data_IF_452319111757
#
_entry.id   IF_452319111757
#
_cell.length_a   1.000
_cell.length_b   1.000
_cell.length_c   1.000
_cell.angle_alpha   90.00
_cell.angle_beta   90.00
_cell.angle_gamma   90.00
#
_symmetry.space_group_name_H-M   'P 1'
#
loop_
_entity.id
_entity.type
_entity.pdbx_description
1 polymer ?
#
# COMPACT_ATOMS: atom_id res chain seq x y z
N UNK A 1 0.07 -28.86 8.23
CA UNK A 1 0.90 -28.49 7.25
C UNK A 1 -0.04 -27.71 6.52
N UNK A 2 -0.23 -26.33 5.88
CA UNK A 2 -0.94 -25.84 5.14
C UNK A 2 -0.29 -25.32 3.49
N UNK A 3 -1.73 -25.91 2.69
CA UNK A 3 -0.85 -26.02 1.38
C UNK A 3 0.59 -26.59 1.00
N UNK A 4 1.73 -27.48 1.85
CA UNK A 4 2.44 -28.00 2.24
C UNK A 4 3.90 -26.80 2.38
N UNK A 5 3.38 -26.46 3.25
CA UNK A 5 4.56 -25.43 3.46
C UNK A 5 4.41 -25.37 5.13
N UNK A 6 5.90 -25.36 5.74
CA UNK A 6 6.53 -25.04 7.11
C UNK A 6 5.65 -24.30 7.98
N UNK A 7 5.49 -23.23 7.33
CA UNK A 7 4.64 -22.63 8.34
C UNK A 7 4.34 -21.40 7.64
N UNK A 8 2.61 -20.72 7.96
CA UNK A 8 2.09 -19.54 6.98
C UNK A 8 2.19 -18.51 8.06
N UNK A 9 2.50 -17.39 8.12
CA UNK A 9 2.32 -16.36 8.97
C UNK A 9 1.17 -15.49 8.49
N UNK A 10 -0.02 -14.70 9.30
CA UNK A 10 -0.69 -13.83 8.56
C UNK A 10 -0.95 -12.76 9.93
N UNK A 11 -0.63 -11.36 9.37
CA UNK A 11 -0.53 -10.40 10.13
C UNK A 11 -1.78 -9.27 9.35
N UNK A 12 -2.43 -8.70 9.91
CA UNK A 12 -3.47 -7.42 9.72
C UNK A 12 -2.91 -6.78 10.62
N UNK A 13 -3.16 -5.34 10.70
CA UNK A 13 -3.30 -4.14 11.26
C UNK A 13 -4.71 -2.92 11.04
N UNK A 14 -5.19 -2.19 11.62
CA UNK A 14 -6.25 -1.23 11.35
C UNK A 14 -5.33 -0.26 11.81
N UNK A 15 -5.22 0.93 11.12
CA UNK A 15 -4.90 2.33 11.64
C UNK A 15 -6.21 3.38 11.70
N UNK A 16 -6.18 4.17 12.16
CA UNK A 16 -7.13 5.13 12.53
C UNK A 16 -6.17 6.52 12.86
N UNK A 17 -6.50 8.48 11.83
CA UNK A 17 -5.84 8.84 12.39
C UNK A 17 -6.96 9.91 12.95
N UNK A 18 -7.02 10.70 13.88
CA UNK A 18 -7.66 12.06 14.06
C UNK A 18 -7.22 13.23 13.72
N UNK A 19 -7.28 14.33 13.43
CA UNK A 19 -6.78 15.68 12.85
C UNK A 19 -7.75 16.55 13.93
N UNK A 20 -7.41 17.19 15.58
CA UNK A 20 -8.34 18.08 15.69
C UNK A 20 -8.30 19.35 15.81
N UNK A 21 -9.23 19.91 15.75
CA UNK A 21 -9.41 21.55 15.31
C UNK A 21 -9.80 21.83 13.50
N UNK A 22 -9.75 20.72 13.23
CA UNK A 22 -9.77 20.92 11.63
C UNK A 22 -10.72 21.97 11.23
N UNK A 23 -10.81 23.04 10.39
CA UNK A 23 -11.81 23.76 10.13
C UNK A 23 -12.55 22.92 9.05
N UNK A 24 -13.49 23.28 8.78
CA UNK A 24 -14.96 22.87 7.73
C UNK A 24 -13.81 23.52 5.82
N UNK A 25 -13.99 21.97 5.77
CA UNK A 25 -13.82 22.27 4.01
C UNK A 25 -14.14 23.44 3.32
N UNK A 26 -15.08 23.73 3.83
CA UNK A 26 -15.71 24.96 2.91
C UNK A 26 -15.03 26.61 3.49
N UNK A 27 -14.18 26.72 4.57
CA UNK A 27 -13.70 27.91 5.12
C UNK A 27 -12.05 27.39 4.87
N UNK A 28 -11.52 26.42 4.91
CA UNK A 28 -10.31 25.60 4.58
C UNK A 28 -10.24 24.67 4.26
N UNK A 29 -9.12 24.93 3.07
CA UNK A 29 -8.82 22.95 2.74
C UNK A 29 -7.13 22.83 2.77
N UNK A 30 -7.37 21.89 3.06
CA UNK A 30 -5.31 21.32 3.45
C UNK A 30 -5.31 20.07 2.49
N UNK A 31 -4.02 19.31 2.32
CA UNK A 31 -3.64 18.54 1.78
C UNK A 31 -4.07 17.80 0.47
N UNK A 32 -4.63 18.40 0.10
CA UNK A 32 -5.23 17.79 -1.63
C UNK A 32 -3.90 18.43 -2.73
N UNK A 33 -3.30 16.37 -3.17
CA UNK A 33 -2.04 17.08 -4.63
C UNK A 33 -2.53 18.37 -5.40
N UNK A 34 -1.85 18.82 -5.69
CA UNK A 34 -2.10 19.97 -6.88
C UNK A 34 -2.38 19.66 -8.22
N UNK A 35 -2.25 18.79 -8.47
CA UNK A 35 -2.31 18.05 -9.68
C UNK A 35 -4.14 17.96 -10.32
N UNK A 36 -4.79 17.74 -8.98
CA UNK A 36 -6.48 17.42 -8.45
C UNK A 36 -6.70 19.22 -8.61
N UNK A 37 -5.96 20.01 -8.97
CA UNK A 37 -6.52 21.67 -8.75
C UNK A 37 -7.05 21.94 -7.67
N UNK A 38 -7.74 23.02 -7.44
CA UNK A 38 -8.26 23.70 -6.68
C UNK A 38 -10.07 23.72 -6.86
N UNK A 39 -11.05 23.50 -6.10
CA UNK A 39 -12.38 23.80 -5.93
C UNK A 39 -12.82 25.26 -6.71
N UNK A 40 -12.04 26.29 -6.42
CA UNK A 40 -12.27 27.59 -6.70
C UNK A 40 -12.42 28.19 -8.06
N UNK A 41 -11.76 27.38 -8.78
CA UNK A 41 -11.91 27.32 -10.24
C UNK A 41 -12.99 26.59 -11.00
N UNK A 42 -14.09 27.14 -11.94
CA UNK A 42 -14.86 26.19 -12.01
C UNK A 42 -14.95 24.94 -13.01
N UNK A 43 -13.59 25.29 -13.68
CA UNK A 43 -13.82 24.13 -14.93
C UNK A 43 -12.81 22.99 -13.95
N UNK A 44 -12.05 23.57 -12.91
CA UNK A 44 -11.47 22.17 -12.08
C UNK A 44 -12.19 21.59 -10.90
N UNK A 45 -13.09 22.22 -10.51
CA UNK A 45 -14.36 21.77 -9.66
C UNK A 45 -15.13 21.03 -11.01
N UNK A 46 -15.21 21.43 -12.36
CA UNK A 46 -16.04 20.18 -12.89
C UNK A 46 -15.42 18.63 -13.45
N UNK A 47 -13.72 18.86 -13.41
CA UNK A 47 -13.08 17.83 -13.61
C UNK A 47 -12.61 17.04 -12.69
N UNK A 48 -12.52 17.64 -11.11
CA UNK A 48 -11.89 17.17 -10.02
C UNK A 48 -12.63 17.11 -8.51
N UNK A 49 -13.96 18.03 -8.84
CA UNK A 49 -14.95 18.04 -7.52
C UNK A 49 -14.45 18.67 -6.00
N UNK A 50 -14.66 18.33 -5.24
CA UNK A 50 -14.56 19.09 -4.03
C UNK A 50 -13.88 18.07 -2.91
N UNK A 51 -13.43 16.59 -3.45
CA UNK A 51 -13.26 16.12 -1.98
C UNK A 51 -11.21 16.00 -1.90
N UNK A 52 -10.62 14.96 -1.52
CA UNK A 52 -9.54 14.87 -1.92
C UNK A 52 -8.35 15.69 -0.58
N UNK A 53 -9.48 16.43 0.16
CA UNK A 53 -8.90 17.14 0.96
C UNK A 53 -8.85 16.33 2.82
N UNK A 54 -7.63 16.64 3.43
CA UNK A 54 -7.75 16.08 4.68
C UNK A 54 -8.93 16.41 5.62
N UNK A 55 -9.56 14.90 6.31
CA UNK A 55 -10.36 15.05 7.06
C UNK A 55 -9.92 14.86 8.39
N UNK A 56 -11.33 15.10 8.86
CA UNK A 56 -11.14 14.91 10.80
C UNK A 56 -10.12 13.83 10.79
N UNK A 57 -10.69 12.80 10.53
CA UNK A 57 -11.02 11.36 10.56
C UNK A 57 -10.68 10.87 9.40
N UNK A 58 -9.60 9.28 9.66
CA UNK A 58 -8.99 8.99 8.62
C UNK A 58 -8.98 7.39 9.22
N UNK A 59 -8.62 6.21 8.22
CA UNK A 59 -8.50 5.02 8.84
C UNK A 59 -8.27 3.76 7.53
N UNK A 60 -7.80 2.91 7.50
CA UNK A 60 -7.65 1.80 6.66
C UNK A 60 -6.73 0.80 7.71
N UNK A 61 -6.92 -0.48 6.17
CA UNK A 61 -6.31 -1.31 6.98
C UNK A 61 -5.04 -2.06 6.12
N UNK A 62 -4.31 -3.20 6.55
CA UNK A 62 -3.19 -3.63 6.06
C UNK A 62 -2.72 -5.05 6.26
N UNK A 63 -2.87 -6.03 5.45
CA UNK A 63 -2.51 -7.35 5.35
C UNK A 63 -1.50 -8.08 5.07
N UNK A 64 -0.73 -8.81 5.57
CA UNK A 64 0.42 -9.53 4.77
C UNK A 64 0.55 -10.68 5.29
N UNK A 65 0.34 -11.84 4.12
CA UNK A 65 0.58 -13.10 4.20
C UNK A 65 1.98 -13.32 3.79
N UNK A 66 2.59 -14.51 4.61
CA UNK A 66 3.80 -15.50 3.56
C UNK A 66 3.56 -16.71 4.15
N UNK A 67 3.95 -17.58 2.77
CA UNK A 67 4.09 -18.80 3.20
C UNK A 67 5.89 -19.69 3.48
N UNK A 68 6.19 -20.14 4.34
CA UNK A 68 8.01 -20.85 4.44
C UNK A 68 7.60 -22.43 3.50
N UNK A 69 8.22 -22.62 2.88
CA UNK A 69 8.88 -23.30 1.80
C UNK A 69 10.09 -23.90 2.01
N UNK A 70 10.61 -25.10 3.06
CA UNK A 70 11.97 -25.44 2.75
C UNK A 70 12.10 -26.62 1.96
N UNK A 71 13.30 -26.90 1.69
CA UNK A 71 14.08 -27.77 0.41
C UNK A 71 12.87 -27.96 -0.74
N UNK A 72 12.62 -27.12 -1.50
CA UNK A 72 11.65 -26.67 -2.67
C UNK A 72 11.74 -27.65 -3.45
N UNK A 73 13.19 -27.36 -4.03
CA UNK A 73 14.13 -27.98 -4.91
C UNK A 73 15.62 -27.87 -4.78
N UNK A 74 16.47 -28.83 -4.64
CA UNK A 74 17.72 -29.12 -4.08
C UNK A 74 18.70 -27.84 -3.33
N UNK A 75 17.98 -28.11 -2.06
CA UNK A 75 18.04 -27.09 -0.92
C UNK A 75 17.82 -25.72 -0.72
N UNK A 76 16.98 -25.26 -1.89
CA UNK A 76 16.29 -23.97 -1.79
C UNK A 76 14.98 -23.91 -1.14
N UNK A 77 15.34 -22.75 -0.72
CA UNK A 77 14.06 -22.73 0.58
C UNK A 77 13.16 -21.12 -0.07
N UNK A 78 12.13 -21.65 -0.32
CA UNK A 78 11.15 -20.51 -1.02
C UNK A 78 10.05 -20.13 -0.02
N UNK A 79 9.63 -18.43 0.01
CA UNK A 79 8.94 -17.82 0.68
C UNK A 79 8.21 -16.97 -0.43
N UNK A 80 7.15 -17.28 -0.84
CA UNK A 80 5.84 -16.99 -1.64
C UNK A 80 5.29 -15.71 -0.39
N UNK A 81 4.97 -14.48 -0.92
CA UNK A 81 4.66 -13.15 -0.13
C UNK A 81 3.55 -12.55 -0.56
N UNK A 82 2.38 -11.96 0.29
CA UNK A 82 1.17 -11.10 -0.51
C UNK A 82 1.14 -9.76 0.77
N UNK A 83 0.92 -8.90 0.26
CA UNK A 83 0.39 -7.35 0.73
C UNK A 83 -0.42 -7.01 0.18
N UNK A 84 -1.35 -6.37 1.13
CA UNK A 84 -2.90 -5.62 0.81
C UNK A 84 -2.83 -4.55 1.65
N UNK A 85 -3.00 -3.01 1.08
CA UNK A 85 -3.11 -2.13 1.97
C UNK A 85 -4.96 -1.59 1.40
N UNK A 86 -5.76 -0.58 2.11
CA UNK A 86 -6.58 -0.19 1.51
C UNK A 86 -7.14 0.87 2.57
N UNK A 87 -6.75 2.04 2.18
CA UNK A 87 -7.56 2.93 2.97
C UNK A 87 -8.85 3.62 2.13
N UNK A 88 -9.73 2.99 3.50
CA UNK A 88 -11.16 3.13 3.26
C UNK A 88 -11.91 4.51 3.37
N UNK A 89 -11.84 5.51 4.48
CA UNK A 89 -12.17 6.80 4.27
C UNK A 89 -11.08 7.35 4.93
N UNK A 90 -11.45 8.72 4.45
CA UNK A 90 -11.26 9.94 4.99
C UNK A 90 -9.49 9.90 4.25
N UNK A 91 -9.33 11.46 4.49
CA UNK A 91 -7.89 11.63 3.49
C UNK A 91 -7.03 12.39 4.86
N UNK A 92 -5.78 11.78 5.45
CA UNK A 92 -4.89 12.02 6.28
C UNK A 92 -3.80 13.15 6.12
N UNK A 93 -3.22 13.59 6.85
CA UNK A 93 -2.53 15.02 6.67
C UNK A 93 -1.02 14.17 6.17
N UNK A 94 -0.60 14.99 5.36
CA UNK A 94 0.83 14.11 4.60
C UNK A 94 0.60 13.29 3.99
N UNK A 95 -0.65 12.76 3.01
CA UNK A 95 -1.24 11.42 2.60
C UNK A 95 -0.97 10.30 3.35
N UNK A 96 -1.29 10.21 4.60
CA UNK A 96 -0.98 8.96 5.44
C UNK A 96 -2.18 8.01 4.90
N UNK A 97 -3.59 8.18 4.72
CA UNK A 97 -4.51 7.75 4.06
C UNK A 97 -5.00 8.85 3.20
N UNK A 98 -5.47 7.86 1.88
CA UNK A 98 -5.85 8.81 0.53
C UNK A 98 -7.27 7.43 0.39
N UNK A 99 -8.00 8.42 0.79
CA UNK A 99 -9.55 7.58 0.45
C UNK A 99 -9.92 6.62 -0.63
N UNK A 100 -10.17 5.62 -0.61
CA UNK A 100 -10.64 4.25 -1.75
C UNK A 100 -9.14 3.91 -2.54
N UNK A 101 -7.79 4.49 -1.79
CA UNK A 101 -6.65 3.52 -2.52
C UNK A 101 -6.09 2.59 -2.00
N UNK A 102 -5.50 1.82 -2.75
CA UNK A 102 -5.58 0.31 -2.36
C UNK A 102 -4.27 0.14 -3.08
N UNK A 103 -3.28 -0.82 -2.54
CA UNK A 103 -2.41 -1.63 -3.21
C UNK A 103 -1.85 -3.21 -2.74
N UNK A 104 -1.84 -3.64 -3.64
CA UNK A 104 -1.35 -5.26 -3.44
C UNK A 104 0.02 -5.31 -4.17
N UNK A 105 0.68 -6.35 -3.12
CA UNK A 105 2.07 -6.31 -3.45
C UNK A 105 2.07 -8.08 -3.23
N UNK A 106 2.45 -8.30 -4.52
CA UNK A 106 2.82 -10.07 -4.33
C UNK A 106 4.42 -10.42 -4.61
N UNK A 107 5.13 -11.52 -4.02
CA UNK A 107 6.50 -11.42 -4.31
C UNK A 107 6.87 -12.89 -3.92
N UNK A 108 8.04 -13.64 -4.10
CA UNK A 108 8.82 -14.64 -3.85
C UNK A 108 10.20 -14.64 -3.16
N UNK A 109 10.45 -15.14 -2.18
CA UNK A 109 11.99 -15.20 -1.81
C UNK A 109 12.19 -16.18 -1.42
N UNK A 110 13.68 -16.32 -2.52
CA UNK A 110 14.47 -17.70 -2.60
C UNK A 110 15.56 -17.77 -1.50
N UNK A 111 15.98 -18.50 -1.21
CA UNK A 111 17.23 -18.63 -0.12
C UNK A 111 17.82 -19.58 -0.44
N UNK A 112 19.38 -20.54 -0.67
CA UNK A 112 19.82 -21.64 -0.93
C UNK A 112 21.36 -21.75 0.19
N UNK A 113 21.29 -22.25 0.80
CA UNK A 113 21.92 -22.56 2.04
C UNK A 113 22.28 -21.18 2.98
N UNK A 114 21.56 -20.62 3.05
CA UNK A 114 21.79 -19.22 4.09
C UNK A 114 23.12 -18.27 3.06
N UNK A 115 23.09 -18.69 2.18
CA UNK A 115 24.63 -18.13 1.08
C UNK A 115 24.12 -16.79 0.41
N UNK A 116 22.97 -17.73 -0.74
CA UNK A 116 22.48 -16.94 -1.69
C UNK A 116 21.04 -16.31 -1.00
N UNK A 117 20.51 -15.67 -1.83
CA UNK A 117 19.13 -14.74 -2.07
C UNK A 117 18.65 -14.20 -2.72
N UNK A 118 17.36 -14.71 -3.05
CA UNK A 118 17.04 -13.51 -4.53
C UNK A 118 15.48 -12.91 -4.09
N UNK A 119 15.37 -12.39 -4.52
CA UNK A 119 14.11 -11.85 -4.39
C UNK A 119 13.25 -11.31 -5.56
N UNK A 120 12.18 -11.14 -5.50
CA UNK A 120 11.06 -10.87 -7.02
C UNK A 120 9.92 -10.66 -6.45
N UNK A 121 9.57 -9.35 -6.52
CA UNK A 121 8.04 -9.05 -6.44
C UNK A 121 7.50 -8.04 -7.25
N UNK A 122 6.17 -7.64 -7.74
CA UNK A 122 5.26 -6.81 -7.93
C UNK A 122 4.23 -6.40 -7.39
N UNK A 123 4.56 -4.79 -7.36
CA UNK A 123 3.32 -4.28 -6.82
C UNK A 123 2.18 -3.16 -7.93
N UNK A 124 1.56 -3.48 -7.84
CA UNK A 124 -0.08 -3.09 -8.58
C UNK A 124 -0.89 -2.01 -7.53
N UNK A 125 -1.34 -0.71 -7.90
CA UNK A 125 -1.63 0.45 -6.86
C UNK A 125 -2.91 0.72 -7.61
N UNK A 126 -4.13 0.39 -7.27
CA UNK A 126 -5.46 0.62 -7.62
C UNK A 126 -6.38 1.72 -6.74
N UNK A 127 -7.29 2.16 -7.54
CA UNK A 127 -7.89 2.78 -6.47
C UNK A 127 -8.11 4.28 -5.80
N UNK A 128 -8.96 4.97 -5.37
CA UNK A 128 -8.43 6.33 -4.74
C UNK A 128 -8.80 7.46 -5.99
N UNK A 129 -9.67 8.29 -5.56
CA UNK A 129 -10.12 8.71 -7.05
C UNK A 129 -9.02 10.36 -7.03
N UNK A 130 -8.23 10.62 -5.52
CA UNK A 130 -7.10 11.37 -5.76
C UNK A 130 -5.53 10.35 -5.20
N UNK A 131 -5.60 9.73 -5.61
CA UNK A 131 -4.40 9.01 -5.37
C UNK A 131 -3.53 8.65 -6.93
N UNK A 132 -2.51 9.86 -6.45
CA UNK A 132 -1.29 9.41 -7.71
C UNK A 132 -0.32 8.22 -7.72
N UNK A 133 -0.61 7.31 -7.19
CA UNK A 133 0.11 6.10 -7.55
C UNK A 133 -0.80 5.36 -8.32
N UNK A 134 -1.83 5.12 -8.54
CA UNK A 134 -2.56 4.33 -9.72
C UNK A 134 -1.97 4.14 -10.44
N UNK A 135 -0.94 4.84 -11.22
CA UNK A 135 -0.35 4.35 -12.21
C UNK A 135 0.97 4.72 -12.26
N UNK A 136 1.64 4.18 -11.07
CA UNK A 136 2.80 3.54 -10.77
C UNK A 136 2.83 2.02 -10.39
N UNK A 137 2.45 1.19 -10.91
CA UNK A 137 3.32 0.06 -10.47
C UNK A 137 4.61 -0.38 -10.55
N UNK A 138 5.25 -1.24 -9.96
CA UNK A 138 6.51 -1.65 -10.18
C UNK A 138 6.99 -3.03 -9.66
N UNK A 139 8.25 -3.40 -11.07
CA UNK A 139 8.78 -4.93 -10.96
C UNK A 139 9.96 -4.13 -10.05
N UNK A 140 10.40 -5.01 -8.68
CA UNK A 140 11.74 -5.25 -7.84
C UNK A 140 12.35 -6.18 -8.15
N UNK A 141 13.76 -6.91 -8.32
CA UNK A 141 14.51 -7.99 -8.38
C UNK A 141 16.05 -7.48 -7.43
N UNK A 142 16.29 -8.84 -6.88
CA UNK A 142 17.54 -8.61 -6.07
C UNK A 142 18.17 -9.92 -5.50
N UNK A 143 19.20 -9.88 -5.69
CA UNK A 143 20.40 -10.81 -5.34
C UNK A 143 21.51 -10.14 -3.98
N UNK A 144 21.56 -11.34 -3.38
CA UNK A 144 22.54 -11.26 -2.17
C UNK A 144 23.12 -12.18 -1.93
N UNK A 145 24.56 -12.09 -1.19
CA UNK A 145 25.70 -13.51 -1.02
C UNK A 145 26.13 -12.72 0.37
N UNK A 146 25.88 -13.84 1.51
CA UNK A 146 26.75 -13.81 3.02
C UNK A 146 27.73 -14.07 2.63
N UNK A 147 28.86 -14.29 3.56
CA UNK A 147 30.39 -14.75 3.78
C UNK A 147 30.39 -14.69 4.97
#
# INVERSE_FOLDING_TARGET
QVLGAGRVTLVGEIGYAHVGGLESTSELRYGRDAIYGTPDDPAQLAAYGTNGFVTANSWGYRLRALANYSNVFAGVNLTPNLSFSHDVDGYGPNGLFNEGAKAVSVGVDAEYQNTYTASLSYTDFFGGDYNTLVDRDFLAFSVGVNF
#
